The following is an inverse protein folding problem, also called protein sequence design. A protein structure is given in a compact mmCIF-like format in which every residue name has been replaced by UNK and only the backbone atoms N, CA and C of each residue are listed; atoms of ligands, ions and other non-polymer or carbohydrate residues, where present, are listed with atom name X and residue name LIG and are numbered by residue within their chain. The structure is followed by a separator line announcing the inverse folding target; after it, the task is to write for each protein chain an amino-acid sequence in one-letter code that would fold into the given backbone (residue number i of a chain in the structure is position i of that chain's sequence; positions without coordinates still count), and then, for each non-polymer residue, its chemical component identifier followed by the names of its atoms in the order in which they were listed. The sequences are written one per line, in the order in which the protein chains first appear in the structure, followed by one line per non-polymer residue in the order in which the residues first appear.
data_IF_463539022709
#
_entry.id   IF_463539022709
#
_cell.length_a   1.000
_cell.length_b   1.000
_cell.length_c   1.000
_cell.angle_alpha   90.00
_cell.angle_beta   90.00
_cell.angle_gamma   90.00
#
_symmetry.space_group_name_H-M   'P 1'
#
loop_
_entity.id
_entity.type
_entity.pdbx_description
1 polymer ?
#
# COMPACT_ATOMS: atom_id res chain seq x y z
N UNK A 1 66.21 57.89 3.36
CA UNK A 1 65.28 57.17 2.69
C UNK A 1 64.82 58.11 1.48
N UNK A 2 65.24 57.58 0.46
CA UNK A 2 64.62 58.62 -0.61
C UNK A 2 63.07 58.80 -0.85
N UNK A 3 62.73 59.69 -1.82
CA UNK A 3 61.20 60.15 -1.73
C UNK A 3 60.66 59.01 -2.52
N UNK A 4 60.86 58.06 -3.41
CA UNK A 4 60.30 57.30 -4.10
C UNK A 4 60.16 55.96 -3.06
N UNK A 5 61.06 55.76 -2.15
CA UNK A 5 60.95 54.92 -1.14
C UNK A 5 59.49 55.09 -0.59
N UNK A 6 59.18 56.75 0.25
CA UNK A 6 58.12 57.15 0.80
C UNK A 6 57.26 57.07 0.24
N UNK A 7 56.73 57.15 -1.17
CA UNK A 7 56.19 56.93 -2.36
C UNK A 7 55.00 55.82 -2.41
N UNK A 8 56.24 54.94 -2.35
CA UNK A 8 55.98 53.02 -2.66
C UNK A 8 55.29 52.64 -1.38
N UNK A 9 55.77 53.07 -0.05
CA UNK A 9 55.47 52.55 0.45
C UNK A 9 53.91 52.86 1.85
N UNK A 10 53.96 54.54 1.13
CA UNK A 10 52.46 55.05 1.18
C UNK A 10 51.41 54.44 0.04
N UNK A 11 52.05 53.97 -0.54
CA UNK A 11 50.88 53.04 -2.28
C UNK A 11 50.54 51.51 -1.43
N UNK A 12 51.74 51.02 -1.39
CA UNK A 12 51.43 50.24 -0.72
C UNK A 12 50.31 49.75 0.52
N UNK A 13 50.68 50.16 1.56
CA UNK A 13 49.79 50.85 3.05
C UNK A 13 48.18 51.19 2.63
N UNK A 14 48.02 52.01 1.40
CA UNK A 14 46.37 52.48 1.14
C UNK A 14 46.32 51.10 0.36
N UNK A 15 46.92 50.78 -0.33
CA UNK A 15 46.54 49.13 -1.01
C UNK A 15 45.64 48.16 -0.25
N UNK A 16 46.66 48.03 0.73
CA UNK A 16 46.65 47.29 2.22
C UNK A 16 45.11 47.45 2.65
N UNK A 17 44.94 48.54 3.44
CA UNK A 17 44.02 49.30 3.78
C UNK A 17 42.96 49.15 3.34
N UNK A 18 42.81 49.43 1.86
CA UNK A 18 41.71 49.51 0.75
C UNK A 18 41.30 47.71 1.14
N UNK A 19 41.69 47.00 1.34
CA UNK A 19 41.98 45.17 0.77
C UNK A 19 40.74 44.98 1.84
N UNK A 20 41.84 45.62 3.18
CA UNK A 20 41.46 44.80 4.23
C UNK A 20 39.85 45.72 4.61
N UNK A 21 39.37 47.00 4.38
CA UNK A 21 38.30 47.59 4.36
C UNK A 21 36.90 47.04 3.49
N UNK A 22 37.59 47.17 2.59
CA UNK A 22 36.12 46.74 1.47
C UNK A 22 36.35 45.31 1.33
N UNK A 23 37.00 44.35 2.35
CA UNK A 23 36.49 42.88 2.41
C UNK A 23 35.29 42.17 2.67
N UNK A 24 34.88 41.29 1.70
CA UNK A 24 33.20 40.75 2.11
C UNK A 24 33.57 39.39 3.01
N UNK A 25 34.54 39.61 4.06
CA UNK A 25 35.06 38.27 5.18
C UNK A 25 35.61 39.13 6.49
N UNK A 26 35.47 38.67 6.94
CA UNK A 26 36.06 39.33 8.70
C UNK A 26 36.98 39.07 8.42
N UNK A 27 38.09 40.26 8.97
CA UNK A 27 40.00 39.94 9.37
C UNK A 27 40.35 40.60 10.61
N UNK A 28 41.01 39.78 11.13
CA UNK A 28 41.83 39.91 12.36
C UNK A 28 42.81 40.35 12.75
N UNK A 29 43.36 40.87 12.98
CA UNK A 29 45.38 41.00 13.19
C UNK A 29 45.02 40.89 14.85
N UNK A 30 45.76 40.22 15.21
CA UNK A 30 46.11 39.50 16.47
C UNK A 30 47.50 39.95 16.87
N UNK A 31 48.36 40.53 18.44
CA UNK A 31 49.72 40.10 18.29
C UNK A 31 49.89 38.43 18.42
N UNK A 32 50.82 38.04 18.53
CA UNK A 32 51.28 36.96 18.54
C UNK A 32 51.24 36.18 20.23
N UNK A 33 52.20 37.60 20.87
CA UNK A 33 53.08 36.95 22.50
C UNK A 33 51.54 37.16 22.97
N UNK A 34 50.28 38.17 22.92
CA UNK A 34 49.60 38.45 24.16
C UNK A 34 48.39 38.02 24.25
N UNK A 35 47.67 37.80 22.72
CA UNK A 35 46.48 37.52 22.08
C UNK A 35 45.54 38.23 21.50
N UNK A 36 46.16 39.82 21.88
CA UNK A 36 45.50 40.93 21.62
C UNK A 36 45.09 41.64 20.79
N UNK A 37 44.16 41.59 20.00
CA UNK A 37 43.42 42.26 18.63
C UNK A 37 44.20 43.32 18.63
N UNK A 38 44.76 43.49 17.31
CA UNK A 38 45.32 44.88 17.24
C UNK A 38 44.60 45.61 15.93
N UNK A 39 44.04 45.05 15.19
CA UNK A 39 43.19 45.63 14.41
C UNK A 39 41.91 44.73 13.71
N UNK A 40 40.75 45.07 13.39
CA UNK A 40 39.83 44.29 12.73
C UNK A 40 39.14 45.15 11.81
N UNK A 41 39.12 44.29 10.61
CA UNK A 41 38.23 44.93 9.60
C UNK A 41 36.56 45.66 9.52
N UNK A 42 36.18 46.39 8.62
CA UNK A 42 34.65 46.72 9.12
C UNK A 42 33.76 45.76 9.05
N UNK A 43 33.51 44.56 8.16
CA UNK A 43 33.15 43.84 7.92
C UNK A 43 33.15 42.82 9.20
N UNK A 44 33.55 42.37 10.09
CA UNK A 44 33.65 41.52 10.94
C UNK A 44 32.96 42.50 11.93
N UNK A 45 33.18 43.43 11.99
CA UNK A 45 32.75 44.61 13.08
C UNK A 45 31.27 44.42 13.20
N UNK A 46 30.58 44.68 11.73
CA UNK A 46 29.26 44.60 11.62
C UNK A 46 28.49 43.18 11.71
N UNK A 47 29.20 42.38 11.19
CA UNK A 47 28.78 40.92 11.47
C UNK A 47 28.61 40.65 13.10
N UNK A 48 29.20 41.27 13.96
CA UNK A 48 29.21 40.64 15.42
C UNK A 48 28.99 42.04 16.46
N UNK A 49 28.53 42.73 15.62
CA UNK A 49 27.70 44.04 16.23
C UNK A 49 28.60 44.22 17.07
N UNK A 50 29.80 44.94 16.92
CA UNK A 50 31.35 45.61 18.10
C UNK A 50 31.41 46.66 17.46
N UNK A 51 31.98 47.75 18.10
CA UNK A 51 32.19 48.65 17.56
C UNK A 51 33.85 48.46 17.86
N UNK A 52 34.79 49.46 17.19
CA UNK A 52 36.48 48.78 17.14
C UNK A 52 36.80 48.93 18.34
N UNK A 53 36.52 50.21 19.29
CA UNK A 53 36.84 50.28 20.34
C UNK A 53 36.80 49.20 21.47
N UNK A 54 35.55 48.78 20.94
CA UNK A 54 35.15 47.60 22.13
C UNK A 54 35.95 46.49 21.78
N UNK A 55 36.69 46.43 20.58
CA UNK A 55 37.29 44.66 20.65
C UNK A 55 39.06 44.88 20.32
N UNK A 56 39.62 46.05 19.82
CA UNK A 56 41.04 46.19 20.01
C UNK A 56 41.47 46.64 20.73
N UNK A 57 42.96 46.01 21.72
CA UNK A 57 43.16 45.79 22.65
C UNK A 57 42.76 44.70 23.99
N UNK A 58 42.22 44.28 23.57
CA UNK A 58 41.38 42.72 24.14
C UNK A 58 41.76 41.35 23.42
N UNK A 59 41.81 40.22 24.42
CA UNK A 59 42.29 39.01 23.58
C UNK A 59 40.72 38.52 22.96
N UNK A 60 40.82 37.78 22.30
CA UNK A 60 39.46 37.20 21.43
C UNK A 60 38.26 36.31 22.16
N UNK A 61 39.01 35.89 23.24
CA UNK A 61 38.31 35.21 24.01
C UNK A 61 37.60 36.44 25.35
N UNK A 62 38.03 37.48 25.33
CA UNK A 62 37.25 38.36 25.90
C UNK A 62 36.15 39.25 25.74
N UNK A 63 36.14 39.43 24.47
CA UNK A 63 35.36 40.05 23.37
C UNK A 63 33.57 39.72 23.41
N UNK A 64 33.44 38.19 24.14
CA UNK A 64 32.34 37.57 23.84
C UNK A 64 31.85 36.50 23.01
N UNK A 65 32.15 36.90 21.80
CA UNK A 65 31.87 36.27 20.61
C UNK A 65 32.56 34.89 20.50
N UNK A 66 33.10 34.38 21.36
CA UNK A 66 33.21 33.09 21.47
C UNK A 66 32.07 32.65 22.67
N UNK A 67 31.54 31.03 22.32
CA UNK A 67 30.89 30.98 23.30
C UNK A 67 30.96 30.10 24.59
N UNK A 68 32.46 29.15 24.18
CA UNK A 68 33.17 29.10 25.45
C UNK A 68 34.43 29.55 25.50
N UNK A 69 35.48 29.83 26.22
CA UNK A 69 36.59 30.28 26.49
C UNK A 69 37.70 29.41 26.56
N UNK A 70 37.47 28.33 27.28
CA UNK A 70 38.61 27.39 27.41
C UNK A 70 39.07 26.42 25.78
N UNK A 71 38.09 26.29 25.12
CA UNK A 71 38.26 25.77 23.36
C UNK A 71 39.32 27.11 22.85
N UNK A 72 38.98 28.37 23.11
CA UNK A 72 39.29 29.46 22.09
C UNK A 72 40.95 29.95 22.51
N UNK A 73 41.15 29.38 24.18
CA UNK A 73 42.62 29.91 24.45
C UNK A 73 43.61 28.52 23.80
N UNK A 74 43.11 26.83 23.94
CA UNK A 74 43.38 26.30 23.72
C UNK A 74 43.56 26.48 21.97
N UNK A 75 43.09 26.62 20.95
CA UNK A 75 43.27 27.30 19.94
C UNK A 75 44.26 28.02 19.53
N UNK A 76 44.78 28.90 20.40
CA UNK A 76 45.19 30.29 20.41
C UNK A 76 46.48 29.67 20.53
N UNK A 77 47.00 28.53 21.91
CA UNK A 77 48.23 27.93 21.70
C UNK A 77 48.17 26.67 20.99
N UNK A 78 47.75 26.54 20.13
CA UNK A 78 47.91 25.74 19.37
C UNK A 78 48.35 26.33 18.20
N UNK A 79 47.60 27.11 17.62
CA UNK A 79 48.44 28.14 16.41
C UNK A 79 49.87 28.57 16.87
N UNK A 80 50.56 28.65 18.11
CA UNK A 80 51.20 29.54 18.30
C UNK A 80 52.62 28.12 18.10
N UNK A 81 51.87 26.74 18.06
CA UNK A 81 52.96 25.82 17.91
C UNK A 81 53.12 25.33 16.77
N UNK A 82 51.54 25.24 16.00
CA UNK A 82 51.78 24.71 14.53
C UNK A 82 51.70 25.83 13.19
N UNK A 83 51.86 27.06 13.96
CA UNK A 83 51.38 28.14 12.97
C UNK A 83 50.31 28.19 11.98
N UNK A 84 49.34 27.39 12.41
CA UNK A 84 48.07 27.67 11.05
C UNK A 84 47.18 26.46 12.23
N UNK A 85 45.51 27.38 12.12
CA UNK A 85 44.65 26.51 12.36
C UNK A 85 43.68 26.96 11.61
N UNK A 86 42.16 26.01 11.42
CA UNK A 86 40.90 25.90 10.52
C UNK A 86 39.90 25.24 11.84
N UNK A 87 38.89 26.20 11.74
CA UNK A 87 37.61 25.44 11.99
C UNK A 87 36.47 25.70 11.38
N UNK A 88 36.02 24.85 10.53
CA UNK A 88 34.92 24.74 9.42
C UNK A 88 33.69 24.94 9.82
N UNK A 89 33.35 24.95 11.21
CA UNK A 89 32.39 25.08 11.35
C UNK A 89 32.06 25.76 13.37
N UNK A 90 32.73 26.76 13.64
CA UNK A 90 32.79 27.82 14.73
C UNK A 90 31.22 28.45 14.74
N UNK A 91 30.62 28.27 16.17
CA UNK A 91 29.38 29.05 16.75
C UNK A 91 30.19 30.26 17.47
N UNK A 92 29.58 31.56 16.65
CA UNK A 92 30.28 32.71 17.64
C UNK A 92 28.81 33.39 17.81
N UNK A 93 28.80 34.21 18.97
CA UNK A 93 27.76 35.11 19.56
C UNK A 93 27.84 36.15 19.08
N UNK A 94 27.06 36.97 18.58
CA UNK A 94 27.27 38.69 18.33
C UNK A 94 26.71 39.03 19.62
N UNK A 95 27.04 40.62 19.93
CA UNK A 95 26.91 41.64 20.98
C UNK A 95 25.44 41.30 21.10
N UNK A 96 24.15 41.35 20.37
CA UNK A 96 23.05 40.97 20.70
C UNK A 96 22.49 39.75 21.14
N UNK A 97 23.68 38.77 21.50
CA UNK A 97 23.01 37.34 21.29
C UNK A 97 22.58 36.11 20.42
N UNK A 98 22.84 36.73 18.68
CA UNK A 98 22.79 36.29 17.60
C UNK A 98 23.80 35.33 17.91
N UNK A 99 23.56 33.84 17.50
CA UNK A 99 24.79 32.97 17.22
C UNK A 99 24.69 32.88 15.46
N UNK A 100 25.67 32.83 15.12
CA UNK A 100 26.26 32.87 13.78
C UNK A 100 27.04 31.52 13.75
N UNK A 101 27.40 30.57 12.43
CA UNK A 101 28.73 29.88 12.37
C UNK A 101 29.45 30.58 11.12
N UNK A 102 30.71 30.59 11.73
CA UNK A 102 31.82 30.67 11.03
C UNK A 102 32.72 29.63 10.75
N UNK A 103 33.16 29.53 9.61
CA UNK A 103 34.63 29.20 9.11
C UNK A 103 35.46 30.21 9.59
N UNK A 104 36.77 29.79 10.56
CA UNK A 104 37.64 30.43 11.28
C UNK A 104 38.63 29.75 10.46
N UNK A 105 39.95 30.62 10.34
CA UNK A 105 41.13 30.26 9.60
C UNK A 105 41.90 31.19 10.43
N UNK A 106 43.12 30.89 10.69
CA UNK A 106 43.86 31.78 11.00
C UNK A 106 45.58 31.24 11.15
N UNK A 107 46.55 31.97 10.62
CA UNK A 107 47.34 31.65 10.39
C UNK A 107 48.65 32.94 10.99
N UNK A 108 49.86 32.38 11.52
CA UNK A 108 50.90 33.08 11.84
C UNK A 108 51.93 33.52 10.69
N UNK A 109 52.43 34.60 10.96
CA UNK A 109 53.66 34.97 10.01
C UNK A 109 54.59 35.93 10.47
N UNK A 110 55.76 36.72 10.25
CA UNK A 110 56.72 37.50 10.54
C UNK A 110 56.35 39.05 9.85
N UNK A 111 56.38 39.77 10.25
CA UNK A 111 56.56 41.64 9.99
C UNK A 111 57.82 42.29 10.48
N UNK A 112 58.55 42.59 9.43
CA UNK A 112 59.83 43.53 10.34
C UNK A 112 60.19 42.78 11.59
N UNK A 113 60.35 41.56 11.79
CA UNK A 113 60.86 41.09 13.10
C UNK A 113 59.90 40.79 13.88
N UNK A 114 58.22 41.18 13.97
CA UNK A 114 57.20 40.62 14.62
C UNK A 114 56.80 39.64 14.04
N UNK A 115 55.98 38.93 15.56
CA UNK A 115 54.89 37.67 14.69
C UNK A 115 53.61 37.96 15.23
N UNK A 116 52.85 38.09 13.80
CA UNK A 116 51.41 38.53 14.00
C UNK A 116 50.57 37.15 14.04
N UNK A 117 49.29 37.18 14.09
CA UNK A 117 48.31 36.39 13.52
C UNK A 117 47.14 36.89 13.02
N UNK A 118 46.71 36.67 11.57
CA UNK A 118 45.81 37.11 10.62
C UNK A 118 44.62 35.76 10.95
N UNK A 119 43.56 36.12 11.17
CA UNK A 119 42.28 35.20 11.45
C UNK A 119 41.48 35.79 10.20
N UNK A 120 40.86 34.67 9.40
CA UNK A 120 39.85 34.86 8.24
C UNK A 120 38.66 34.22 8.99
N UNK A 121 37.51 35.40 8.96
CA UNK A 121 36.32 34.57 9.56
C UNK A 121 35.31 34.71 8.48
N UNK A 122 34.71 33.72 7.78
CA UNK A 122 33.55 33.69 6.77
C UNK A 122 32.04 33.25 7.69
N UNK A 123 31.34 33.88 7.39
CA UNK A 123 29.92 33.63 8.09
C UNK A 123 29.42 32.41 6.70
N UNK A 124 29.18 31.21 7.41
CA UNK A 124 28.94 30.27 6.97
C UNK A 124 27.36 30.12 7.19
N UNK A 125 26.59 30.58 7.97
CA UNK A 125 25.29 30.82 8.50
C UNK A 125 23.91 30.37 7.58
N UNK A 126 23.88 30.87 6.54
CA UNK A 126 22.94 30.72 5.17
C UNK A 126 23.48 29.52 4.34
N UNK A 127 24.74 29.10 4.59
CA UNK A 127 25.13 27.96 3.66
C UNK A 127 24.37 26.95 4.42
N UNK A 128 24.78 26.41 5.54
CA UNK A 128 24.24 25.70 6.82
C UNK A 128 23.31 25.98 6.43
N UNK A 129 21.92 26.88 7.19
CA UNK A 129 20.50 26.55 6.48
C UNK A 129 20.28 25.94 5.28
N UNK A 130 20.49 26.48 4.33
CA UNK A 130 20.42 25.88 2.91
C UNK A 130 20.42 24.63 2.74
N UNK A 131 21.83 23.76 3.75
CA UNK A 131 22.39 22.38 3.71
C UNK A 131 21.33 21.87 4.60
N UNK A 132 20.97 22.59 5.66
CA UNK A 132 20.03 22.04 6.62
C UNK A 132 18.87 21.87 5.65
N UNK A 133 17.99 22.83 4.90
CA UNK A 133 16.97 22.86 4.45
C UNK A 133 16.76 21.49 3.34
N UNK A 134 17.92 21.76 2.55
CA UNK A 134 17.57 20.23 1.52
C UNK A 134 18.10 18.96 2.48
N UNK A 135 18.43 18.87 3.27
CA UNK A 135 18.54 17.53 3.91
C UNK A 135 16.94 17.27 4.17
N UNK A 136 16.28 18.34 5.00
CA UNK A 136 15.04 17.80 5.51
C UNK A 136 14.19 17.78 4.40
N UNK A 137 14.53 18.36 2.97
CA UNK A 137 13.56 18.28 2.04
C UNK A 137 13.63 17.20 1.25
N UNK A 138 15.14 16.52 1.34
CA UNK A 138 15.38 15.20 0.55
C UNK A 138 14.88 14.18 1.43
N UNK A 139 14.80 14.07 2.58
CA UNK A 139 14.22 12.97 3.56
C UNK A 139 13.17 13.03 3.29
N UNK A 140 12.10 14.44 3.38
CA UNK A 140 10.42 14.33 2.92
C UNK A 140 10.40 13.61 1.42
N UNK A 141 10.92 14.17 0.39
CA UNK A 141 10.75 13.60 -0.80
C UNK A 141 11.17 11.65 -0.90
N UNK A 142 12.42 11.30 0.00
CA UNK A 142 12.21 9.91 0.14
C UNK A 142 10.91 9.31 0.49
N UNK A 143 10.08 9.88 2.00
CA UNK A 143 9.20 9.61 2.70
C UNK A 143 8.21 9.19 1.68
N UNK A 144 8.11 10.34 0.99
CA UNK A 144 6.46 10.46 0.21
C UNK A 144 7.34 9.13 -1.17
N UNK A 145 8.21 9.04 -2.04
CA UNK A 145 8.29 8.39 -2.81
C UNK A 145 8.28 6.61 -2.46
N UNK A 146 8.39 6.00 -0.97
CA UNK A 146 8.27 4.89 -0.53
C UNK A 146 6.82 5.13 0.16
N UNK A 147 6.30 5.52 0.30
CA UNK A 147 4.54 5.66 0.68
C UNK A 147 4.04 5.46 -0.66
N UNK A 148 4.10 5.70 -2.06
CA UNK A 148 3.92 5.97 -3.25
C UNK A 148 4.04 4.69 -3.53
N UNK A 149 4.79 4.12 -3.50
CA UNK A 149 6.02 2.91 -4.27
C UNK A 149 5.03 1.51 -3.60
N UNK A 150 5.09 1.72 -1.94
CA UNK A 150 4.00 0.59 -1.53
C UNK A 150 2.44 1.13 -1.87
N UNK A 151 1.90 2.03 -2.28
CA UNK A 151 0.87 1.49 -3.12
C UNK A 151 0.65 1.34 -4.44
N UNK A 152 1.20 2.17 -4.97
CA UNK A 152 1.31 1.26 -6.76
C UNK A 152 1.38 -0.33 -6.48
N UNK A 153 2.66 -0.99 -5.73
CA UNK A 153 2.74 -2.29 -5.73
C UNK A 153 1.41 -2.93 -5.03
N UNK A 154 0.58 -2.31 -3.79
CA UNK A 154 -0.18 -2.39 -3.28
C UNK A 154 -1.72 -2.55 -4.41
N UNK A 155 -1.49 -1.82 -4.87
CA UNK A 155 -3.01 -1.64 -5.89
C UNK A 155 -2.91 -2.49 -7.16
N UNK A 156 -1.21 -2.90 -7.65
CA UNK A 156 -1.12 -3.88 -8.66
C UNK A 156 -1.62 -5.29 -8.15
N UNK A 157 -1.32 -5.77 -6.97
CA UNK A 157 -1.72 -6.85 -5.93
C UNK A 157 -3.03 -6.94 -5.88
N UNK A 158 -3.61 -6.15 -5.89
CA UNK A 158 -5.58 -5.88 -6.20
C UNK A 158 -5.84 -6.67 -7.14
N UNK A 159 -5.42 -6.49 -7.97
CA UNK A 159 -5.80 -7.06 -9.58
C UNK A 159 -5.56 -8.09 -9.79
N UNK A 160 -4.47 -9.11 -9.37
CA UNK A 160 -3.97 -10.66 -9.18
C UNK A 160 -4.73 -11.13 -8.39
N UNK A 161 -5.13 -10.56 -7.80
CA UNK A 161 -5.95 -11.52 -6.39
C UNK A 161 -6.81 -12.61 -6.68
N UNK A 162 -7.00 -13.88 -6.27
CA UNK A 162 -8.24 -14.55 -6.81
C UNK A 162 -8.77 -15.03 -5.60
N UNK A 163 -8.33 -14.88 -4.34
CA UNK A 163 -8.53 -15.02 -2.88
C UNK A 163 -8.43 -14.02 -1.55
N UNK A 164 -9.47 -13.62 -0.73
CA UNK A 164 -9.40 -13.12 0.44
C UNK A 164 -7.85 -13.20 0.82
N UNK A 165 -7.13 -14.41 1.03
CA UNK A 165 -5.66 -14.24 1.82
C UNK A 165 -4.74 -13.54 0.92
N UNK A 166 -4.89 -14.14 -0.42
CA UNK A 166 -3.98 -13.96 -1.53
C UNK A 166 -3.91 -12.85 -1.92
N UNK A 167 -4.76 -11.67 -1.30
CA UNK A 167 -5.02 -10.16 -1.81
C UNK A 167 -4.35 -9.85 -0.50
N UNK A 168 -4.81 -9.80 0.86
CA UNK A 168 -4.39 -9.42 1.79
C UNK A 168 -2.81 -9.64 2.14
N UNK A 169 -2.51 -10.70 2.12
CA UNK A 169 -1.35 -11.35 2.05
C UNK A 169 0.03 -10.33 1.06
N UNK A 170 -0.01 -10.39 -0.19
CA UNK A 170 0.24 -9.49 -1.16
C UNK A 170 0.29 -8.16 -1.19
N UNK A 171 -0.86 -7.42 -0.59
CA UNK A 171 -1.17 -5.99 0.10
C UNK A 171 0.10 -5.86 0.98
N UNK A 172 0.26 -6.75 2.29
CA UNK A 172 1.15 -6.43 3.43
C UNK A 172 1.89 -6.38 2.79
N UNK A 173 2.88 -7.47 2.34
CA UNK A 173 4.14 -7.85 1.54
C UNK A 173 4.38 -6.62 0.84
N UNK A 174 3.48 -6.13 -0.38
CA UNK A 174 4.11 -5.04 -0.91
C UNK A 174 4.15 -3.44 -0.60
N UNK A 175 3.45 -3.12 1.21
CA UNK A 175 4.07 -2.04 1.93
C UNK A 175 5.06 -2.53 2.63
N UNK A 176 4.97 -3.86 3.12
CA UNK A 176 5.79 -4.26 4.09
C UNK A 176 7.76 -4.41 3.48
N UNK A 177 8.07 -4.60 2.43
CA UNK A 177 8.68 -4.57 1.14
C UNK A 177 10.01 -2.90 1.25
N UNK A 178 9.05 -1.73 1.76
CA UNK A 178 9.46 -0.56 1.82
C UNK A 178 10.24 -0.64 2.96
N UNK A 179 11.45 0.18 2.79
CA UNK A 179 12.72 0.07 4.09
C UNK A 179 11.93 0.77 5.12
N UNK A 180 10.59 2.19 5.29
CA UNK A 180 10.39 2.52 6.12
C UNK A 180 9.64 1.78 7.62
N UNK A 181 9.04 0.64 6.84
CA UNK A 181 7.75 -0.16 7.10
C UNK A 181 7.98 -1.23 7.40
N UNK A 182 8.46 -1.62 8.56
CA UNK A 182 9.05 -2.98 8.95
C UNK A 182 7.89 -3.65 9.05
N UNK A 183 6.80 -3.45 9.25
CA UNK A 183 5.66 -4.68 8.88
C UNK A 183 4.07 -3.96 8.73
N UNK A 184 3.05 -4.14 7.96
CA UNK A 184 1.67 -4.38 7.81
C UNK A 184 1.31 -5.46 7.77
N UNK A 185 -0.26 -4.95 8.23
CA UNK A 185 -1.05 -6.26 8.70
C UNK A 185 -2.44 -5.98 8.46
N UNK A 186 -3.49 -6.34 7.74
CA UNK A 186 -4.83 -6.87 7.71
C UNK A 186 -5.38 -7.27 9.46
N UNK A 187 -6.11 -6.32 10.13
CA UNK A 187 -7.46 -7.23 11.02
C UNK A 187 -8.93 -6.88 10.55
N UNK A 188 -9.14 -8.23 10.22
CA UNK A 188 -10.60 -8.34 9.95
C UNK A 188 -11.74 -8.54 11.15
N UNK A 189 -12.74 -7.64 11.60
CA UNK A 189 -13.61 -7.48 12.82
C UNK A 189 -14.36 -8.87 12.58
N UNK A 190 -14.43 -9.58 13.26
CA UNK A 190 -15.42 -10.84 13.87
C UNK A 190 -16.84 -10.12 14.73
N UNK A 191 -17.73 -10.41 14.38
CA UNK A 191 -18.99 -9.99 15.57
C UNK A 191 -19.43 -11.51 16.30
N UNK A 192 -18.23 -11.79 16.86
CA UNK A 192 -18.03 -13.25 18.36
C UNK A 192 -18.49 -11.98 19.53
N UNK A 193 -18.62 -12.84 20.56
CA UNK A 193 -19.12 -11.91 21.88
C UNK A 193 -17.77 -11.43 22.21
N UNK A 194 -16.45 -11.81 22.41
CA UNK A 194 -15.37 -10.86 22.85
C UNK A 194 -14.94 -9.66 21.84
N UNK A 195 -16.04 -9.56 20.48
CA UNK A 195 -15.47 -8.26 19.41
C UNK A 195 -13.96 -8.33 18.73
N UNK A 196 -13.58 -9.74 18.60
CA UNK A 196 -12.32 -10.03 17.87
C UNK A 196 -11.77 -9.24 16.56
N UNK A 197 -10.58 -8.95 16.86
CA UNK A 197 -9.44 -8.59 15.48
C UNK A 197 -9.04 -9.57 15.17
N UNK A 198 -9.39 -10.11 14.36
CA UNK A 198 -8.54 -11.51 13.09
C UNK A 198 -7.74 -11.10 12.45
N UNK A 199 -6.31 -11.62 12.65
CA UNK A 199 -5.29 -11.19 11.66
C UNK A 199 -5.14 -11.73 10.77
N UNK A 200 -6.01 -10.93 9.38
CA UNK A 200 -5.87 -12.15 8.40
C UNK A 200 -5.31 -12.38 7.59
N UNK A 201 -4.04 -11.01 7.98
CA UNK A 201 -2.47 -11.63 6.77
C UNK A 201 -1.64 -10.09 7.68
N UNK A 202 -0.04 -10.52 7.32
CA UNK A 202 0.75 -10.32 7.66
C UNK A 202 2.39 -10.26 7.04
N UNK A 203 2.99 -8.82 6.78
CA UNK A 203 3.85 -9.18 6.31
C UNK A 203 5.05 -8.13 6.62
N UNK A 204 6.35 -8.45 6.77
CA UNK A 204 7.47 -7.75 7.26
C UNK A 204 8.70 -8.39 7.88
N UNK A 205 9.58 -7.50 7.99
CA UNK A 205 10.75 -8.25 9.21
C UNK A 205 10.30 -8.54 10.77
N UNK A 206 9.22 -7.64 10.85
CA UNK A 206 8.57 -7.53 12.35
C UNK A 206 7.05 -8.29 12.92
N UNK A 207 6.93 -9.35 11.64
CA UNK A 207 5.84 -10.21 10.99
C UNK A 207 5.57 -10.46 12.61
N UNK A 208 6.36 -11.14 13.76
CA UNK A 208 6.07 -11.80 14.71
C UNK A 208 5.87 -11.49 15.92
N UNK A 209 5.44 -9.71 15.79
CA UNK A 209 4.54 -9.00 16.35
C UNK A 209 3.15 -9.26 16.58
N UNK A 210 2.83 -9.99 15.65
CA UNK A 210 1.44 -10.15 15.70
C UNK A 210 1.32 -11.68 15.82
N UNK A 211 2.34 -12.32 16.68
CA UNK A 211 2.18 -14.00 17.18
C UNK A 211 1.58 -13.93 18.42
N UNK A 212 0.28 -14.74 18.37
CA UNK A 212 -0.79 -14.14 19.86
C UNK A 212 -1.21 -12.86 20.11
N UNK A 213 -0.90 -11.99 19.16
CA UNK A 213 -1.58 -10.62 19.95
C UNK A 213 -2.93 -10.87 19.43
N UNK A 214 -3.38 -10.26 20.93
CA UNK A 214 -4.79 -10.09 21.29
C UNK A 214 -5.01 -8.65 21.30
N UNK A 215 -6.48 -8.65 20.01
CA UNK A 215 -6.63 -7.04 19.35
C UNK A 215 -8.69 -7.26 19.36
N UNK A 216 -8.80 -6.28 19.95
CA UNK A 216 -10.11 -6.33 19.89
C UNK A 216 -11.22 -5.03 18.94
N UNK A 217 -12.22 -4.92 19.24
CA UNK A 217 -12.71 -3.33 18.74
C UNK A 217 -14.14 -3.44 19.71
N UNK A 218 -13.98 -4.01 20.86
CA UNK A 218 -14.68 -3.54 22.14
C UNK A 218 -14.38 -2.56 22.69
N UNK A 219 -14.85 -1.63 23.07
CA UNK A 219 -14.58 -0.41 23.81
C UNK A 219 -14.19 -0.63 25.49
N UNK A 220 -14.94 -2.00 26.08
CA UNK A 220 -15.00 -2.73 26.84
C UNK A 220 -13.62 -3.25 27.98
N UNK A 221 -13.03 -3.05 26.49
CA UNK A 221 -11.78 -3.68 26.68
C UNK A 221 -10.13 -2.90 27.08
N UNK A 222 -9.31 -3.45 27.37
CA UNK A 222 -7.58 -2.61 27.37
C UNK A 222 -7.56 -3.34 25.50
N UNK A 223 -7.46 -4.09 24.72
CA UNK A 223 -7.19 -4.63 23.77
C UNK A 223 -8.47 -3.87 22.43
N UNK A 224 -8.96 -3.37 23.06
CA UNK A 224 -10.27 -2.46 22.55
C UNK A 224 -9.73 -1.24 22.21
N UNK A 225 -9.25 -0.62 23.18
CA UNK A 225 -8.63 0.56 23.27
C UNK A 225 -7.61 1.44 22.40
N UNK A 226 -6.89 0.02 21.80
CA UNK A 226 -5.93 0.45 20.71
C UNK A 226 -6.30 1.41 19.30
N UNK A 227 -5.33 1.42 18.46
CA UNK A 227 -5.41 2.71 17.54
C UNK A 227 -6.19 1.05 16.15
N UNK A 228 -6.65 0.01 16.41
CA UNK A 228 -6.96 -0.76 15.16
C UNK A 228 -8.42 -1.00 16.27
N UNK A 229 -8.74 -1.46 17.16
CA UNK A 229 -10.20 -1.14 17.78
C UNK A 229 -11.02 0.29 17.49
N UNK A 230 -10.32 1.52 17.46
CA UNK A 230 -10.76 2.81 17.34
C UNK A 230 -10.68 3.04 16.39
N UNK A 231 -10.30 2.53 15.05
CA UNK A 231 -10.29 2.33 13.65
C UNK A 231 -11.78 2.15 13.70
N UNK A 232 -11.66 0.96 13.79
CA UNK A 232 -13.21 -0.24 13.07
C UNK A 232 -14.32 0.37 14.02
N UNK A 233 -14.31 0.76 15.26
CA UNK A 233 -15.56 1.52 15.59
C UNK A 233 -15.51 2.98 14.96
N UNK A 234 -14.61 3.32 14.80
CA UNK A 234 -14.78 5.19 14.17
C UNK A 234 -15.10 5.39 12.77
N UNK A 235 -14.87 3.96 11.93
CA UNK A 235 -14.49 4.17 10.80
C UNK A 235 -13.38 5.53 10.60
N UNK A 236 -12.96 5.78 11.12
CA UNK A 236 -11.70 7.00 10.93
C UNK A 236 -10.39 6.49 11.30
N UNK A 237 -9.18 6.79 10.38
CA UNK A 237 -7.97 6.93 10.66
C UNK A 237 -7.45 6.81 12.06
N UNK A 238 -6.83 6.35 12.62
CA UNK A 238 -5.72 6.86 13.63
C UNK A 238 -4.76 6.50 13.52
N UNK A 239 -3.62 7.94 14.05
CA UNK A 239 -2.16 8.23 14.07
C UNK A 239 -2.13 7.60 15.21
N UNK A 240 -0.78 7.00 15.97
CA UNK A 240 0.27 6.98 16.81
C UNK A 240 1.18 7.36 16.27
N UNK A 241 1.56 8.85 16.49
CA UNK A 241 2.74 9.64 16.44
C UNK A 241 4.21 9.04 16.81
N UNK A 242 3.98 8.50 18.39
CA UNK A 242 4.89 8.09 19.09
C UNK A 242 4.35 6.74 20.14
N UNK A 243 4.66 5.19 19.63
CA UNK A 243 3.89 4.55 20.63
C UNK A 243 4.46 4.52 21.97
N UNK A 244 5.87 5.01 22.30
CA UNK A 244 6.51 5.35 23.37
C UNK A 244 5.51 6.10 24.79
N UNK A 245 4.56 6.93 23.92
CA UNK A 245 3.87 8.44 24.23
C UNK A 245 2.39 8.31 24.55
N UNK A 246 2.03 7.05 23.71
CA UNK A 246 0.83 7.07 23.60
C UNK A 246 0.22 6.02 24.42
N UNK A 247 -0.68 6.45 25.21
CA UNK A 247 -1.65 5.97 26.73
C UNK A 247 -2.39 4.89 26.34
N UNK A 248 -3.03 5.01 24.81
CA UNK A 248 -3.58 3.64 24.53
C UNK A 248 -2.75 2.30 24.02
N UNK A 249 -1.67 2.69 23.59
CA UNK A 249 -0.46 2.02 23.25
C UNK A 249 0.02 1.13 24.26
N UNK A 250 -0.19 1.56 25.55
CA UNK A 250 0.35 1.07 26.66
C UNK A 250 0.77 -0.20 26.70
N UNK A 251 -0.39 -0.90 26.49
CA UNK A 251 -0.45 -3.04 26.88
C UNK A 251 0.69 -3.52 25.20
N UNK A 252 0.91 -2.79 24.37
CA UNK A 252 1.59 -3.07 23.33
C UNK A 252 3.21 -2.63 23.02
N UNK A 253 3.50 -1.75 23.72
CA UNK A 253 4.71 -1.01 23.81
C UNK A 253 6.12 -2.36 24.36
N UNK A 254 5.92 -2.91 25.13
CA UNK A 254 6.98 -3.39 25.45
C UNK A 254 7.55 -4.82 24.02
N UNK A 255 6.48 -5.05 23.90
CA UNK A 255 6.45 -5.69 22.25
C UNK A 255 7.08 -4.68 21.02
N UNK A 256 6.21 -3.98 21.05
CA UNK A 256 6.37 -2.51 20.14
C UNK A 256 8.19 -2.41 19.67
N UNK A 257 8.74 -2.36 21.26
CA UNK A 257 10.34 -2.24 21.87
C UNK A 257 11.30 -2.97 21.16
N UNK A 258 10.61 -4.55 21.54
CA UNK A 258 11.40 -5.62 20.82
C UNK A 258 11.82 -5.52 19.42
N UNK A 259 10.57 -5.06 18.72
CA UNK A 259 10.72 -5.29 17.20
C UNK A 259 11.03 -3.36 16.72
N UNK A 260 11.63 -2.52 17.27
CA UNK A 260 12.30 -1.52 16.97
C UNK A 260 10.50 -1.07 16.31
N UNK A 261 9.50 -0.65 17.02
CA UNK A 261 8.49 -0.18 16.09
C UNK A 261 7.85 1.16 17.50
N UNK A 262 8.11 2.44 16.76
CA UNK A 262 7.96 4.14 17.46
C UNK A 262 7.01 4.61 16.65
N UNK A 263 6.41 4.26 15.34
CA UNK A 263 4.59 4.53 15.37
C UNK A 263 4.36 4.01 14.23
N UNK A 264 2.54 3.90 14.40
CA UNK A 264 1.95 3.30 13.19
C UNK A 264 0.76 3.94 12.84
N UNK A 265 0.35 3.42 11.61
CA UNK A 265 -1.41 4.14 11.38
C UNK A 265 -2.63 2.99 11.47
N UNK A 266 -3.57 3.21 11.96
CA UNK A 266 -4.71 2.34 11.65
C UNK A 266 -5.64 2.92 10.49
N UNK A 267 -5.65 2.18 8.81
CA UNK A 267 -6.84 2.53 8.41
C UNK A 267 -8.16 1.81 8.20
N UNK A 268 -9.34 2.51 8.03
CA UNK A 268 -10.19 1.50 8.15
C UNK A 268 -10.64 0.96 6.78
N UNK A 269 -10.59 -0.56 6.79
CA UNK A 269 -10.89 -1.27 5.49
C UNK A 269 -12.94 -1.19 5.83
N UNK A 270 -13.37 -0.61 4.60
CA UNK A 270 -14.94 -0.27 4.35
C UNK A 270 -15.28 -1.32 3.32
N UNK A 271 -16.81 -2.25 3.67
CA UNK A 271 -17.49 -2.65 2.35
C UNK A 271 -18.55 -2.55 1.62
N UNK A 272 -18.01 -0.33 1.77
CA UNK A 272 -19.04 0.15 1.86
C UNK A 272 -20.41 0.83 2.27
N UNK A 273 -20.57 -0.17 3.46
CA UNK A 273 -21.71 0.00 4.35
C UNK A 273 -20.99 0.36 5.68
N UNK A 274 -20.05 -0.77 5.88
CA UNK A 274 -19.78 -0.41 7.74
C UNK A 274 -18.17 -0.49 7.59
N UNK A 275 -17.25 -0.34 8.33
CA UNK A 275 -15.92 -1.19 9.14
C UNK A 275 -16.00 -2.46 8.87
N UNK A 276 -15.56 -3.23 8.04
CA UNK A 276 -15.44 -4.49 8.41
C UNK A 276 -13.38 -5.05 8.57
N UNK A 277 -13.00 -4.14 8.71
CA UNK A 277 -11.28 -4.14 8.93
C UNK A 277 -10.38 -3.14 9.56
N UNK A 278 -9.20 -2.92 9.72
CA UNK A 278 -8.24 -2.23 9.53
C UNK A 278 -7.35 -2.67 8.94
N UNK A 279 -6.43 -1.41 8.51
CA UNK A 279 -5.06 -2.03 7.62
C UNK A 279 -4.39 -1.22 8.85
N UNK A 280 -3.49 -1.74 9.12
CA UNK A 280 -1.99 -1.56 9.88
C UNK A 280 -0.93 -1.25 9.90
N UNK A 281 -0.03 -0.21 9.57
CA UNK A 281 1.25 -0.09 8.74
C UNK A 281 2.28 0.92 9.66
N UNK A 282 3.08 -0.08 10.17
CA UNK A 282 4.09 0.50 11.20
C UNK A 282 5.30 1.28 10.58
N UNK A 283 6.01 1.74 11.76
CA UNK A 283 7.17 2.48 11.13
C UNK A 283 8.25 2.52 12.53
N UNK A 284 9.44 2.54 12.03
CA UNK A 284 10.68 2.46 12.98
C UNK A 284 11.01 3.81 13.83
N UNK A 285 10.45 5.21 13.09
CA UNK A 285 10.66 6.70 13.65
C UNK A 285 9.75 7.08 13.96
N UNK A 286 9.16 7.69 15.41
CA UNK A 286 8.27 8.60 15.43
C UNK A 286 7.89 9.59 14.32
N UNK A 287 6.57 10.00 14.12
CA UNK A 287 6.28 10.86 13.48
C UNK A 287 6.57 10.62 11.85
N UNK A 288 6.59 9.06 11.55
CA UNK A 288 6.92 8.41 10.25
C UNK A 288 5.85 8.90 9.09
N UNK A 289 4.18 9.17 9.65
CA UNK A 289 3.43 9.13 8.52
C UNK A 289 2.73 10.68 8.36
N UNK A 290 2.96 11.76 7.35
CA UNK A 290 2.27 12.53 7.62
C UNK A 290 1.30 12.92 6.98
N UNK A 291 0.23 14.03 6.62
CA UNK A 291 -1.36 13.89 6.17
C UNK A 291 -1.23 13.15 4.71
N UNK A 292 -0.66 13.59 3.62
CA UNK A 292 -0.53 12.84 2.43
C UNK A 292 0.38 11.52 2.49
N UNK A 293 0.79 10.72 3.32
CA UNK A 293 0.95 9.66 3.86
C UNK A 293 -0.28 8.84 3.96
N UNK A 294 -0.54 9.56 5.06
CA UNK A 294 -1.92 8.89 5.78
C UNK A 294 -3.26 8.97 4.64
N UNK A 295 -3.19 9.65 3.73
CA UNK A 295 -4.23 9.84 2.70
C UNK A 295 -4.05 8.38 1.83
N UNK A 296 -2.89 8.19 1.35
CA UNK A 296 -1.93 7.24 0.47
C UNK A 296 -2.51 5.50 1.05
N UNK A 297 -2.52 5.90 2.70
CA UNK A 297 -3.23 4.14 3.46
C UNK A 297 -4.41 4.46 3.31
N UNK A 298 -5.32 5.60 3.64
CA UNK A 298 -6.56 5.21 3.64
C UNK A 298 -7.19 5.16 2.28
N UNK A 299 -7.06 5.25 1.30
CA UNK A 299 -7.33 5.46 -0.09
C UNK A 299 -6.58 3.69 -0.43
N UNK A 300 -5.76 3.37 0.08
CA UNK A 300 -5.49 1.31 0.03
C UNK A 300 -6.14 0.88 0.83
N UNK A 301 -6.48 0.79 1.96
CA UNK A 301 -7.57 0.29 2.84
C UNK A 301 -9.15 0.72 1.62
N UNK A 302 -9.55 1.89 1.69
CA UNK A 302 -10.75 1.74 0.34
C UNK A 302 -10.64 0.89 -0.40
N UNK A 303 -9.28 0.51 -1.51
CA UNK A 303 -9.17 -0.67 -2.27
C UNK A 303 -9.46 -1.59 -1.73
N UNK A 304 -9.21 -1.80 -1.07
CA UNK A 304 -8.69 -3.42 0.01
C UNK A 304 -10.07 -3.79 0.60
N UNK A 305 -11.19 -2.80 0.84
CA UNK A 305 -12.60 -2.95 0.77
C UNK A 305 -13.37 -3.38 -0.59
N UNK A 306 -13.26 -2.89 -1.08
CA UNK A 306 -13.54 -3.08 -3.02
C UNK A 306 -13.18 -4.05 -3.48
N UNK A 307 -11.65 -4.35 -3.21
CA UNK A 307 -10.99 -6.06 -3.86
C UNK A 307 -11.59 -7.43 -2.83
N UNK A 308 -11.99 -7.30 -1.71
CA UNK A 308 -12.33 -7.96 -1.21
C UNK A 308 -14.23 -8.45 -1.19
N UNK A 309 -14.72 -7.39 -1.34
CA UNK A 309 -16.15 -7.54 -1.76
C UNK A 309 -16.33 -8.15 -3.38
N UNK A 310 -15.55 -7.27 -4.06
CA UNK A 310 -15.71 -8.04 -5.72
C UNK A 310 -14.93 -9.49 -5.33
N UNK A 311 -14.00 -9.90 -4.93
CA UNK A 311 -14.08 -11.63 -4.77
C UNK A 311 -15.02 -12.39 -3.90
N UNK A 312 -15.40 -11.85 -2.66
CA UNK A 312 -17.04 -12.35 -2.19
C UNK A 312 -17.84 -12.54 -3.25
N UNK A 313 -18.18 -11.41 -3.89
CA UNK A 313 -19.30 -11.55 -5.49
C UNK A 313 -18.94 -12.55 -5.97
N UNK A 314 -17.89 -12.64 -6.77
CA UNK A 314 -17.36 -13.63 -7.48
C UNK A 314 -17.70 -15.19 -7.32
N UNK A 315 -16.92 -15.54 -5.64
CA UNK A 315 -17.28 -16.72 -5.16
C UNK A 315 -19.10 -16.87 -4.86
N UNK A 316 -20.02 -15.96 -4.96
CA UNK A 316 -21.01 -16.30 -4.62
C UNK A 316 -21.55 -16.74 -5.56
N UNK A 317 -21.31 -15.55 -7.11
CA UNK A 317 -21.58 -15.72 -8.49
C UNK A 317 -21.29 -17.02 -8.72
N UNK A 318 -20.05 -17.82 -8.52
CA UNK A 318 -19.45 -19.10 -9.40
C UNK A 318 -20.29 -20.27 -8.34
N UNK A 319 -20.78 -20.03 -7.19
CA UNK A 319 -21.67 -21.09 -6.28
C UNK A 319 -22.95 -20.84 -6.53
N UNK A 320 -24.02 -19.92 -6.98
CA UNK A 320 -25.09 -19.50 -7.53
C UNK A 320 -25.48 -20.58 -9.21
N UNK A 321 -24.45 -20.15 -9.80
CA UNK A 321 -24.12 -20.73 -11.15
C UNK A 321 -23.90 -22.05 -11.60
N UNK A 322 -22.99 -22.84 -9.82
CA UNK A 322 -22.77 -24.29 -9.62
C UNK A 322 -24.12 -24.94 -9.34
N UNK A 323 -25.16 -24.25 -8.62
CA UNK A 323 -26.44 -25.14 -8.08
C UNK A 323 -27.24 -24.78 -9.05
N UNK A 324 -27.01 -23.43 -9.92
CA UNK A 324 -28.60 -23.55 -11.26
C UNK A 324 -27.96 -24.98 -11.96
N UNK A 325 -26.68 -24.70 -12.35
CA UNK A 325 -25.98 -26.18 -13.52
C UNK A 325 -26.52 -27.60 -12.95
N UNK A 326 -26.47 -27.90 -11.21
CA UNK A 326 -26.85 -28.83 -10.88
C UNK A 326 -28.54 -29.22 -10.85
N UNK A 327 -28.84 -28.12 -10.78
CA UNK A 327 -30.61 -27.78 -10.48
C UNK A 327 -31.17 -28.37 -12.34
N UNK A 328 -30.87 -27.96 -13.15
CA UNK A 328 -30.50 -27.85 -14.59
C UNK A 328 -30.41 -29.71 -14.72
N UNK A 329 -29.43 -30.06 -14.55
CA UNK A 329 -29.13 -31.67 -14.49
C UNK A 329 -30.28 -32.55 -14.33
N UNK A 330 -30.50 -32.01 -12.48
CA UNK A 330 -31.25 -33.03 -12.14
C UNK A 330 -32.70 -33.24 -13.06
N UNK A 331 -32.87 -31.64 -13.35
CA UNK A 331 -34.34 -31.19 -14.12
C UNK A 331 -34.72 -32.47 -15.05
N UNK A 332 -32.96 -32.70 -15.80
CA UNK A 332 -33.39 -33.19 -17.08
C UNK A 332 -33.23 -34.81 -16.98
N UNK A 333 -32.74 -35.08 -15.97
CA UNK A 333 -32.82 -36.66 -15.44
C UNK A 333 -33.83 -36.87 -15.23
N UNK A 334 -34.66 -36.08 -14.53
CA UNK A 334 -36.33 -36.53 -13.96
C UNK A 334 -37.05 -36.10 -15.19
N UNK A 335 -36.77 -35.32 -16.42
CA UNK A 335 -37.58 -35.44 -17.98
C UNK A 335 -37.24 -36.73 -18.52
N UNK A 336 -36.22 -37.46 -18.67
CA UNK A 336 -35.72 -38.36 -19.30
C UNK A 336 -35.96 -39.54 -18.68
N UNK A 337 -36.41 -39.98 -17.08
CA UNK A 337 -36.81 -41.01 -16.33
C UNK A 337 -38.39 -40.73 -16.56
N UNK A 338 -38.88 -39.60 -16.71
CA UNK A 338 -40.42 -39.26 -17.06
C UNK A 338 -40.78 -40.15 -18.43
N UNK A 339 -40.03 -39.67 -19.48
CA UNK A 339 -40.21 -40.26 -21.01
C UNK A 339 -40.19 -41.56 -20.70
N UNK A 340 -39.31 -42.22 -20.26
CA UNK A 340 -38.70 -44.00 -19.82
C UNK A 340 -39.82 -44.55 -19.43
N UNK A 341 -40.61 -43.61 -18.74
CA UNK A 341 -41.66 -44.53 -17.82
C UNK A 341 -43.01 -44.63 -18.77
N UNK A 342 -42.99 -43.54 -19.56
CA UNK A 342 -44.32 -43.10 -20.56
C UNK A 342 -44.12 -43.74 -21.68
N UNK A 343 -42.52 -44.35 -22.15
CA UNK A 343 -42.50 -45.52 -23.07
C UNK A 343 -42.78 -46.41 -22.79
N UNK A 344 -42.25 -47.08 -21.38
CA UNK A 344 -42.74 -48.41 -20.66
C UNK A 344 -44.22 -48.95 -20.87
N UNK A 345 -44.76 -48.09 -20.52
CA UNK A 345 -46.25 -48.13 -20.25
C UNK A 345 -46.81 -48.32 -21.36
N UNK A 346 -46.56 -48.06 -22.56
CA UNK A 346 -46.80 -48.50 -24.01
C UNK A 346 -46.59 -49.40 -24.35
N UNK A 347 -45.26 -50.20 -24.15
CA UNK A 347 -45.15 -51.29 -24.54
C UNK A 347 -46.12 -52.58 -23.65
N UNK A 348 -45.89 -52.01 -22.50
CA UNK A 348 -47.38 -52.92 -21.72
C UNK A 348 -49.14 -52.92 -22.65
N UNK A 349 -48.94 -51.67 -22.95
CA UNK A 349 -50.50 -51.78 -23.86
C UNK A 349 -50.26 -52.47 -25.30
N UNK A 350 -48.63 -52.77 -25.78
CA UNK A 350 -48.83 -53.19 -27.42
C UNK A 350 -47.47 -54.39 -26.90
N UNK A 351 -47.51 -55.17 -26.62
CA UNK A 351 -46.57 -56.40 -26.51
C UNK A 351 -45.06 -56.51 -27.20
N UNK A 352 -46.15 -56.66 -29.06
CA UNK A 352 -45.34 -56.80 -29.85
C UNK A 352 -44.16 -55.19 -30.35
N UNK A 353 -44.53 -53.88 -29.47
CA UNK A 353 -42.85 -53.03 -29.52
C UNK A 353 -42.55 -52.91 -28.44
N UNK A 354 -42.04 -54.29 -27.70
CA UNK A 354 -41.62 -53.97 -26.20
C UNK A 354 -39.87 -53.77 -27.00
N UNK A 355 -39.37 -52.73 -26.30
CA UNK A 355 -38.20 -51.82 -27.09
C UNK A 355 -37.78 -51.67 -28.14
N UNK A 356 -39.17 -51.43 -28.79
CA UNK A 356 -38.97 -50.79 -30.39
C UNK A 356 -38.82 -49.07 -30.04
N UNK A 357 -38.80 -48.55 -29.08
CA UNK A 357 -38.95 -47.02 -28.94
C UNK A 357 -37.71 -46.52 -28.17
N UNK A 358 -36.97 -47.57 -27.76
CA UNK A 358 -35.25 -47.65 -27.58
C UNK A 358 -34.40 -48.08 -28.63
N UNK A 359 -34.58 -48.95 -29.48
CA UNK A 359 -34.23 -49.26 -31.31
C UNK A 359 -34.34 -47.82 -31.89
N UNK A 360 -35.68 -47.40 -32.16
CA UNK A 360 -35.89 -46.35 -33.51
C UNK A 360 -35.09 -44.99 -32.67
N UNK A 361 -35.24 -44.72 -31.28
CA UNK A 361 -34.83 -43.66 -30.83
C UNK A 361 -33.31 -43.61 -30.82
N UNK A 362 -32.54 -44.88 -30.91
CA UNK A 362 -30.86 -44.97 -31.29
C UNK A 362 -30.30 -44.67 -32.34
N UNK A 363 -31.32 -45.14 -33.42
CA UNK A 363 -31.29 -44.76 -34.68
C UNK A 363 -31.01 -43.69 -35.54
N UNK A 364 -32.56 -43.28 -35.32
CA UNK A 364 -33.02 -42.05 -35.36
C UNK A 364 -31.64 -40.79 -34.89
N UNK A 365 -30.43 -40.94 -33.13
CA UNK A 365 -30.01 -40.04 -33.21
C UNK A 365 -28.65 -40.21 -33.74
N UNK A 366 -28.46 -41.92 -34.12
CA UNK A 366 -27.31 -42.47 -35.07
C UNK A 366 -27.41 -41.50 -36.27
N UNK A 367 -28.48 -41.48 -37.16
CA UNK A 367 -28.57 -40.70 -38.51
C UNK A 367 -28.44 -39.43 -38.00
N UNK A 368 -29.04 -38.23 -37.08
CA UNK A 368 -28.96 -37.07 -36.58
C UNK A 368 -27.56 -36.64 -36.35
N UNK A 369 -26.51 -37.58 -36.06
CA UNK A 369 -24.70 -37.05 -35.93
C UNK A 369 -24.40 -37.22 -37.26
N UNK A 370 -24.90 -38.39 -38.00
CA UNK A 370 -24.25 -38.49 -39.41
C UNK A 370 -24.42 -37.26 -40.19
N UNK A 371 -26.08 -36.55 -39.97
CA UNK A 371 -26.24 -35.04 -40.89
C UNK A 371 -25.81 -34.45 -39.87
N UNK A 372 -24.71 -34.12 -39.01
CA UNK A 372 -24.40 -33.09 -38.53
C UNK A 372 -25.09 -32.32 -37.23
N UNK A 373 -26.09 -32.72 -36.93
CA UNK A 373 -26.97 -31.47 -35.80
C UNK A 373 -26.48 -31.76 -34.57
N UNK A 374 -26.64 -30.53 -33.90
CA UNK A 374 -26.08 -30.07 -32.76
C UNK A 374 -26.74 -31.01 -31.58
N UNK A 375 -25.84 -30.88 -30.40
CA UNK A 375 -26.67 -31.67 -29.12
C UNK A 375 -28.46 -31.33 -28.75
N UNK A 376 -28.68 -30.19 -28.62
CA UNK A 376 -30.02 -29.97 -28.46
C UNK A 376 -30.77 -31.03 -29.55
N UNK A 377 -30.84 -30.63 -30.49
CA UNK A 377 -31.41 -31.32 -31.50
C UNK A 377 -31.30 -33.17 -31.72
N UNK A 378 -30.17 -33.44 -31.16
CA UNK A 378 -30.17 -34.99 -31.44
C UNK A 378 -30.84 -35.10 -30.42
N UNK A 379 -30.97 -34.37 -29.02
CA UNK A 379 -31.73 -34.95 -27.80
C UNK A 379 -32.75 -35.13 -28.03
N UNK A 380 -33.69 -34.07 -28.72
CA UNK A 380 -34.88 -33.80 -29.01
C UNK A 380 -35.06 -34.85 -30.07
N UNK A 381 -34.25 -36.07 -30.74
CA UNK A 381 -34.81 -36.28 -31.92
C UNK A 381 -35.19 -37.36 -30.92
N UNK A 382 -33.76 -37.67 -30.11
CA UNK A 382 -34.13 -38.91 -28.67
C UNK A 382 -35.37 -39.30 -28.16
N UNK A 383 -35.77 -38.02 -27.60
CA UNK A 383 -36.92 -37.82 -26.68
C UNK A 383 -38.35 -37.97 -27.72
N UNK A 384 -38.05 -37.19 -28.79
CA UNK A 384 -39.35 -37.36 -29.87
C UNK A 384 -39.72 -39.14 -29.86
N UNK A 385 -38.37 -39.68 -30.55
CA UNK A 385 -38.33 -41.14 -30.53
C UNK A 385 -39.29 -41.84 -29.36
N UNK A 386 -38.56 -41.96 -28.31
CA UNK A 386 -39.21 -42.23 -27.05
C UNK A 386 -40.52 -42.29 -27.08
N UNK A 387 -41.09 -41.34 -27.26
CA UNK A 387 -42.68 -40.98 -27.69
C UNK A 387 -43.44 -41.03 -28.84
N UNK A 388 -43.45 -41.21 -29.81
CA UNK A 388 -43.49 -40.81 -30.96
C UNK A 388 -44.61 -41.80 -31.42
N UNK A 389 -45.14 -43.05 -30.85
CA UNK A 389 -45.97 -44.16 -30.55
C UNK A 389 -47.21 -43.45 -29.28
N UNK A 390 -46.79 -42.65 -28.52
CA UNK A 390 -47.92 -42.28 -27.51
C UNK A 390 -49.45 -42.03 -27.60
N UNK A 391 -49.69 -41.97 -29.24
CA UNK A 391 -50.88 -41.87 -29.58
C UNK A 391 -52.03 -42.79 -29.44
N UNK A 392 -50.95 -44.34 -29.56
CA UNK A 392 -51.49 -45.59 -29.19
C UNK A 392 -52.38 -45.55 -28.54
N UNK A 393 -52.49 -45.03 -27.14
CA UNK A 393 -53.19 -44.91 -26.43
C UNK A 393 -54.70 -44.57 -26.33
N UNK A 394 -55.08 -44.01 -27.47
CA UNK A 394 -56.20 -43.63 -28.06
C UNK A 394 -56.84 -45.07 -28.43
N UNK A 395 -55.81 -46.44 -29.15
CA UNK A 395 -56.56 -47.29 -29.89
C UNK A 395 -56.79 -48.59 -28.77
N UNK A 396 -58.07 -49.31 -29.13
CA UNK A 396 -58.22 -50.38 -28.03
C UNK A 396 -56.97 -51.59 -28.19
N UNK A 397 -57.21 -51.55 -27.52
CA UNK A 397 -56.14 -52.89 -26.88
C UNK A 397 -56.26 -54.32 -28.28
N UNK A 398 -57.24 -54.62 -27.89
CA UNK A 398 -57.81 -55.74 -28.57
C UNK A 398 -57.55 -55.28 -30.67
N UNK A 399 -57.13 -54.09 -30.94
CA UNK A 399 -57.16 -53.87 -32.15
C UNK A 399 -55.68 -54.07 -32.12
N UNK A 400 -54.73 -53.98 -31.28
CA UNK A 400 -52.94 -53.58 -31.19
C UNK A 400 -52.76 -55.11 -31.13
N UNK A 401 -53.15 -55.53 -30.56
CA UNK A 401 -53.21 -57.46 -30.05
C UNK A 401 -53.32 -58.14 -31.24
N UNK A 402 -54.05 -57.74 -31.91
CA UNK A 402 -54.92 -58.74 -33.11
C UNK A 402 -54.32 -59.96 -33.66
N UNK A 403 -54.07 -61.52 -33.27
CA UNK A 403 -53.29 -61.89 -34.53
C UNK A 403 -53.59 -61.88 -35.61
N UNK A 404 -54.66 -61.83 -36.24
CA UNK A 404 -55.37 -61.78 -37.69
C UNK A 404 -54.83 -60.19 -38.35
N UNK A 405 -54.82 -60.49 -40.20
CA UNK A 405 -54.55 -59.39 -40.97
C UNK A 405 -55.93 -58.29 -40.50
N UNK A 406 -55.52 -57.24 -40.59
CA UNK A 406 -55.88 -55.97 -40.35
C UNK A 406 -56.84 -55.72 -41.79
N UNK A 407 -58.16 -55.35 -40.95
CA UNK A 407 -58.77 -54.99 -42.30
C UNK A 407 -58.76 -53.25 -42.82
N UNK A 408 -58.97 -52.97 -43.89
CA UNK A 408 -58.51 -51.42 -44.29
C UNK A 408 -58.99 -50.71 -43.61
N UNK A 409 -60.23 -50.62 -43.07
CA UNK A 409 -61.13 -50.02 -41.77
C UNK A 409 -59.92 -49.86 -40.85
N UNK A 410 -59.26 -51.37 -39.87
CA UNK A 410 -59.07 -51.40 -38.71
C UNK A 410 -57.51 -50.34 -38.92
N UNK A 411 -56.84 -50.80 -40.01
CA UNK A 411 -55.63 -50.12 -40.40
C UNK A 411 -55.61 -48.24 -40.29
N UNK A 412 -57.03 -48.11 -41.13
CA UNK A 412 -56.82 -46.52 -41.02
C UNK A 412 -57.33 -45.91 -39.46
N UNK A 413 -57.78 -46.90 -38.44
CA UNK A 413 -57.96 -45.96 -37.28
C UNK A 413 -56.83 -46.35 -36.51
N UNK A 414 -56.01 -47.12 -37.35
CA UNK A 414 -54.26 -47.78 -36.47
C UNK A 414 -53.39 -46.02 -37.00
N UNK A 415 -53.53 -45.61 -38.38
CA UNK A 415 -53.12 -44.68 -38.45
C UNK A 415 -52.95 -42.71 -38.16
N UNK A 416 -54.62 -43.31 -37.39
CA UNK A 416 -54.74 -41.72 -36.08
C UNK A 416 -53.99 -42.13 -35.06
N UNK A 417 -53.27 -42.69 -34.55
CA UNK A 417 -52.02 -42.71 -33.81
C UNK A 417 -50.94 -41.52 -33.90
N UNK A 418 -50.82 -41.30 -35.18
CA UNK A 418 -50.10 -40.04 -35.40
C UNK A 418 -50.67 -38.80 -34.73
N UNK A 419 -51.57 -38.61 -35.41
CA UNK A 419 -51.54 -37.48 -35.06
C UNK A 419 -52.55 -37.19 -33.63
N UNK A 420 -52.96 -38.00 -33.28
CA UNK A 420 -52.75 -38.28 -31.69
C UNK A 420 -51.57 -38.25 -31.00
N UNK A 421 -51.00 -38.66 -31.52
CA UNK A 421 -49.51 -38.34 -30.53
C UNK A 421 -48.95 -36.95 -30.68
N UNK A 422 -49.14 -36.16 -32.02
CA UNK A 422 -49.46 -34.84 -32.40
C UNK A 422 -50.05 -33.89 -30.96
N UNK A 423 -50.98 -34.32 -31.15
CA UNK A 423 -51.90 -33.34 -30.20
C UNK A 423 -51.73 -33.28 -29.02
N UNK A 424 -51.10 -34.65 -28.48
CA UNK A 424 -50.58 -35.11 -27.24
C UNK A 424 -49.39 -34.19 -26.86
N UNK A 425 -48.28 -34.10 -27.68
CA UNK A 425 -46.96 -33.52 -27.72
C UNK A 425 -46.84 -32.17 -28.15
N UNK A 426 -47.58 -31.42 -29.12
CA UNK A 426 -47.41 -30.55 -29.50
C UNK A 426 -47.07 -29.23 -28.29
N UNK A 427 -47.80 -29.28 -27.06
CA UNK A 427 -47.44 -27.85 -26.44
C UNK A 427 -46.49 -28.48 -25.24
N UNK A 428 -45.42 -29.73 -25.55
CA UNK A 428 -44.67 -29.89 -25.21
C UNK A 428 -43.25 -29.03 -25.62
N UNK A 429 -43.15 -27.75 -25.14
CA UNK A 429 -41.83 -26.69 -26.07
C UNK A 429 -40.22 -27.93 -26.97
N UNK A 430 -40.13 -28.68 -25.63
CA UNK A 430 -38.93 -29.27 -26.34
C UNK A 430 -39.09 -29.93 -26.95
N UNK A 431 -40.01 -30.88 -27.65
CA UNK A 431 -40.27 -31.52 -28.43
C UNK A 431 -41.21 -31.16 -29.72
N UNK A 432 -41.82 -29.84 -29.23
CA UNK A 432 -41.99 -28.88 -30.79
C UNK A 432 -40.96 -28.70 -31.74
N UNK A 433 -39.96 -29.00 -31.47
CA UNK A 433 -38.78 -28.55 -32.86
C UNK A 433 -38.72 -29.80 -33.55
N UNK A 434 -38.96 -30.90 -33.30
CA UNK A 434 -38.84 -31.86 -33.75
C UNK A 434 -39.96 -32.69 -34.26
N UNK A 435 -40.93 -32.48 -34.28
CA UNK A 435 -42.16 -32.83 -34.86
C UNK A 435 -43.12 -32.06 -35.84
#
# INVERSE_FOLDING_TARGET
MSTESISALNTSELRYRRLFETAQEGFLIIDFLSGQIQDANPYLLDLLDYSKDEVVGKALWEIGAMIDKEPAIAAFSALKETGYIRYEDLPLKTKQGRIINVEFISNSYEVDGTLVIQCNIRDITARKQTESDLILSQRQSEKRHWAVLAYGQAAMALFHANTEADLIKNVCKAIAEQPPYPMAWVGLAEHDVNKTIRVAGVAGTAKAYTDGIMVSWSADTAYGRGPTGQCVRSGKSILISDTLKNEHFQIWVERANQYGIRCCIATPISDGSKTIGALMVYAKIPNAFNESEVHLFENLAEEIGYGLQAIMHRQQLIAEIKEHEATQNQLYASLDSTIEAMSKTLEFRDPYTAGHQNRVAKIAVAIGQEMGLNADKLKGIHLGSMVHDIGKVAIPSEILTKPTQLTALVMQMIRLHAEASYEILKNIPCLLTFI
#
